data_IF_032411140122
#
_entry.id   IF_032411140122
#
_cell.length_a   1.000
_cell.length_b   1.000
_cell.length_c   1.000
_cell.angle_alpha   90.00
_cell.angle_beta   90.00
_cell.angle_gamma   90.00
#
_symmetry.space_group_name_H-M   'P 1'
#
loop_
_entity.id
_entity.type
_entity.pdbx_description
1 polymer ?
#
# COMPACT_ATOMS: atom_id res chain seq x y z
N UNK A 1 -29.89 -4.83 9.67
CA UNK A 1 -28.41 -5.21 10.53
C UNK A 1 -27.69 -5.10 8.83
N UNK A 2 -26.16 -4.73 9.28
CA UNK A 2 -24.90 -4.26 8.15
C UNK A 2 -24.64 -5.59 8.06
N UNK A 3 -23.91 -6.34 7.32
CA UNK A 3 -23.38 -7.88 7.37
C UNK A 3 -21.88 -7.42 6.83
N UNK A 4 -20.91 -8.40 7.57
CA UNK A 4 -19.44 -7.93 7.99
C UNK A 4 -19.14 -8.97 7.68
N UNK A 5 -18.70 -9.81 6.03
CA UNK A 5 -17.94 -11.12 5.93
C UNK A 5 -16.34 -10.91 6.57
N UNK A 6 -16.39 -11.95 7.37
CA UNK A 6 -15.22 -12.44 7.96
C UNK A 6 -14.17 -13.51 7.44
N UNK A 7 -13.23 -13.55 6.98
CA UNK A 7 -12.85 -14.71 6.55
C UNK A 7 -11.09 -14.73 7.40
N UNK A 8 -10.56 -15.34 7.77
CA UNK A 8 -9.17 -15.99 8.92
C UNK A 8 -8.70 -16.53 7.97
N UNK A 9 -7.49 -16.69 7.37
CA UNK A 9 -6.35 -17.71 6.99
C UNK A 9 -5.55 -17.93 7.80
N UNK A 10 -5.68 -19.14 8.51
CA UNK A 10 -5.06 -19.86 10.01
C UNK A 10 -4.29 -20.17 10.07
N UNK A 11 -3.56 -20.00 8.80
CA UNK A 11 -1.52 -20.32 8.57
C UNK A 11 -1.17 -19.03 8.32
N UNK A 12 -1.35 -17.99 8.31
CA UNK A 12 -0.85 -16.88 7.96
C UNK A 12 -0.07 -16.37 9.27
N UNK A 13 1.15 -15.84 9.13
CA UNK A 13 2.01 -14.91 9.91
C UNK A 13 3.11 -16.19 10.54
N UNK A 14 2.92 -17.34 9.99
CA UNK A 14 4.24 -18.40 10.18
C UNK A 14 5.52 -17.99 9.92
N UNK A 15 5.37 -18.05 9.05
CA UNK A 15 7.11 -18.31 8.39
C UNK A 15 8.16 -17.22 8.64
N UNK A 16 6.85 -15.73 8.39
CA UNK A 16 8.22 -14.45 9.02
C UNK A 16 8.64 -14.15 10.06
N UNK A 17 8.46 -15.10 11.12
CA UNK A 17 8.95 -15.20 12.39
C UNK A 17 9.85 -16.35 12.76
N UNK A 18 10.19 -17.07 12.01
CA UNK A 18 10.79 -18.34 11.66
C UNK A 18 12.20 -17.96 10.67
N UNK A 19 12.13 -16.77 10.23
CA UNK A 19 13.29 -16.05 9.27
C UNK A 19 12.66 -16.74 7.72
N UNK A 20 11.45 -17.79 7.49
CA UNK A 20 11.36 -18.30 6.35
C UNK A 20 10.33 -17.19 5.51
N UNK A 21 10.83 -17.22 3.84
CA UNK A 21 10.52 -16.30 2.98
C UNK A 21 8.70 -16.64 2.35
N UNK A 22 8.07 -16.50 3.56
CA UNK A 22 6.26 -16.58 3.14
C UNK A 22 6.04 -18.26 3.99
N UNK A 23 4.93 -17.95 4.05
CA UNK A 23 3.87 -19.38 4.97
C UNK A 23 2.94 -20.47 3.53
N UNK A 24 3.56 -19.96 2.37
CA UNK A 24 2.78 -20.20 1.55
C UNK A 24 3.45 -21.84 1.15
N UNK A 25 2.22 -22.71 0.89
CA UNK A 25 3.00 -24.26 0.50
C UNK A 25 2.80 -25.36 1.55
N UNK A 26 2.71 -26.68 1.04
CA UNK A 26 2.27 -27.60 2.58
C UNK A 26 3.59 -27.68 3.17
N UNK A 27 4.57 -27.68 2.69
CA UNK A 27 6.44 -27.86 3.30
C UNK A 27 6.80 -26.79 3.69
N UNK A 28 6.29 -25.90 3.23
CA UNK A 28 7.04 -24.35 4.65
C UNK A 28 6.44 -24.38 5.86
N UNK A 29 5.02 -24.72 5.96
CA UNK A 29 3.85 -24.53 6.52
C UNK A 29 4.03 -26.13 7.60
N UNK A 30 4.66 -27.17 7.00
CA UNK A 30 4.93 -28.18 8.36
C UNK A 30 6.41 -27.47 8.89
N UNK A 31 7.42 -27.04 8.13
CA UNK A 31 8.80 -26.50 8.17
C UNK A 31 8.68 -25.68 9.42
N UNK A 32 7.96 -24.30 9.44
CA UNK A 32 7.16 -23.40 10.49
C UNK A 32 6.76 -24.22 11.59
N UNK A 33 6.13 -24.95 11.05
CA UNK A 33 5.31 -26.08 12.48
C UNK A 33 6.35 -26.62 13.42
N UNK A 34 7.10 -27.22 13.04
CA UNK A 34 8.10 -27.85 13.50
C UNK A 34 9.08 -27.16 14.23
N UNK A 35 9.36 -25.61 13.74
CA UNK A 35 10.52 -24.37 13.93
C UNK A 35 9.57 -24.01 15.22
N UNK A 36 8.09 -24.44 15.75
CA UNK A 36 7.59 -23.77 16.96
C UNK A 36 6.58 -22.92 16.39
N UNK A 37 6.80 -22.31 14.88
CA UNK A 37 5.83 -21.07 14.82
C UNK A 37 4.64 -20.97 15.19
N UNK A 38 3.74 -19.91 15.20
CA UNK A 38 2.21 -20.19 15.66
C UNK A 38 1.67 -19.48 14.88
N UNK A 39 0.40 -19.53 14.23
CA UNK A 39 0.01 -18.49 13.49
C UNK A 39 -0.82 -17.55 14.32
N UNK A 40 -0.52 -16.41 13.80
CA UNK A 40 -0.54 -14.86 14.37
C UNK A 40 -2.02 -14.49 13.70
N UNK A 41 -2.96 -15.16 12.61
CA UNK A 41 -4.00 -14.67 12.08
C UNK A 41 -4.98 -14.63 12.71
N UNK A 42 -4.93 -15.59 13.72
CA UNK A 42 -6.66 -15.87 14.24
C UNK A 42 -6.82 -14.58 15.90
N UNK A 43 -5.18 -14.58 16.20
CA UNK A 43 -5.03 -13.60 17.13
C UNK A 43 -5.17 -12.26 16.88
N UNK A 44 -4.79 -11.65 15.83
CA UNK A 44 -5.29 -10.25 15.13
C UNK A 44 -6.85 -10.07 14.48
N UNK A 45 -7.14 -11.20 14.38
CA UNK A 45 -8.36 -10.91 13.77
C UNK A 45 -9.65 -10.43 15.30
N UNK A 46 -9.21 -11.49 15.85
CA UNK A 46 -10.09 -11.39 17.14
C UNK A 46 -9.64 -9.80 18.26
N UNK A 47 -8.82 -9.25 18.13
CA UNK A 47 -8.27 -7.81 17.92
C UNK A 47 -8.98 -6.68 17.09
N UNK A 48 -9.12 -6.88 16.08
CA UNK A 48 -10.21 -6.40 15.12
C UNK A 48 -11.48 -6.10 15.82
N UNK A 49 -12.14 -7.97 15.79
CA UNK A 49 -13.32 -7.60 16.14
C UNK A 49 -13.43 -7.33 17.47
N UNK A 50 -12.55 -6.86 18.47
CA UNK A 50 -12.77 -6.84 19.70
C UNK A 50 -13.22 -4.89 19.63
N UNK A 51 -12.45 -4.62 18.52
CA UNK A 51 -13.30 -2.97 18.11
C UNK A 51 -14.15 -2.86 17.81
N UNK A 52 -14.82 -4.18 16.70
CA UNK A 52 -16.06 -3.56 16.27
C UNK A 52 -17.20 -4.51 17.29
N UNK A 53 -17.15 -5.04 18.45
CA UNK A 53 -17.98 -5.95 19.26
C UNK A 53 -19.00 -4.38 19.89
N UNK A 54 -18.47 -3.13 19.63
CA UNK A 54 -19.37 -2.08 20.24
C UNK A 54 -20.58 -2.13 19.26
N UNK A 55 -20.52 -2.66 18.29
CA UNK A 55 -21.61 -2.40 17.24
C UNK A 55 -22.28 -4.13 17.48
N UNK A 56 -22.06 -4.70 18.23
CA UNK A 56 -22.68 -6.54 18.00
C UNK A 56 -24.12 -6.44 17.70
N UNK A 57 -25.16 -5.55 18.46
CA UNK A 57 -26.14 -5.46 17.78
C UNK A 57 -27.06 -4.50 16.67
N UNK A 58 -25.85 -4.38 15.80
CA UNK A 58 -25.84 -3.55 14.25
C UNK A 58 -25.45 -4.06 13.59
N UNK A 59 -24.71 -5.07 13.45
CA UNK A 59 -23.94 -5.88 12.61
C UNK A 59 -23.89 -7.45 13.00
N UNK A 60 -24.27 -7.98 11.64
CA UNK A 60 -24.41 -9.66 11.46
C UNK A 60 -22.92 -10.34 10.53
N UNK A 61 -22.52 -10.92 11.28
CA UNK A 61 -20.91 -11.65 11.08
C UNK A 61 -21.27 -12.80 10.34
N UNK A 62 -21.43 -12.68 9.05
CA UNK A 62 -20.97 -14.23 8.02
C UNK A 62 -19.64 -14.06 8.09
N UNK A 63 -19.15 -15.68 7.91
CA UNK A 63 -17.86 -16.14 8.48
C UNK A 63 -17.99 -17.57 7.97
N UNK A 64 -16.86 -18.48 7.54
CA UNK A 64 -16.73 -19.62 7.34
C UNK A 64 -16.35 -20.41 8.65
N UNK A 65 -16.86 -22.04 8.95
CA UNK A 65 -16.34 -23.05 9.52
C UNK A 65 -15.03 -22.83 10.56
N UNK A 66 -15.41 -22.93 11.92
CA UNK A 66 -14.17 -23.52 12.75
C UNK A 66 -12.87 -22.08 12.69
N UNK A 67 -11.43 -22.51 12.06
CA UNK A 67 -10.70 -21.75 12.13
C UNK A 67 -10.47 -20.38 11.31
N UNK A 68 -11.43 -20.55 10.07
CA UNK A 68 -11.46 -19.79 9.14
C UNK A 68 -12.62 -18.46 9.38
N UNK A 69 -12.85 -18.18 10.64
CA UNK A 69 -13.29 -17.27 11.52
C UNK A 69 -14.56 -17.37 12.55
N UNK A 70 -15.45 -18.54 12.85
CA UNK A 70 -16.06 -18.76 13.04
C UNK A 70 -15.85 -18.97 14.78
N UNK A 71 -14.18 -19.81 15.34
CA UNK A 71 -13.82 -19.52 16.57
C UNK A 71 -13.59 -17.98 16.61
N UNK A 72 -13.07 -16.66 15.91
CA UNK A 72 -12.57 -15.76 16.42
C UNK A 72 -13.71 -14.95 16.72
N UNK A 73 -14.76 -14.87 15.50
CA UNK A 73 -15.76 -14.22 15.83
C UNK A 73 -16.68 -14.21 17.10
N UNK A 74 -16.67 -15.68 17.73
CA UNK A 74 -17.45 -16.20 19.10
C UNK A 74 -16.67 -15.93 20.33
N UNK A 75 -15.05 -15.90 20.09
CA UNK A 75 -14.13 -15.33 21.10
C UNK A 75 -14.41 -14.03 21.40
N UNK A 76 -14.90 -13.24 20.27
CA UNK A 76 -14.57 -11.53 20.05
C UNK A 76 -15.90 -11.50 20.90
N UNK A 77 -16.78 -12.31 20.99
CA UNK A 77 -18.04 -12.07 22.05
C UNK A 77 -19.26 -11.64 20.48
N UNK A 78 -19.42 -12.30 19.25
CA UNK A 78 -20.54 -12.47 18.09
C UNK A 78 -21.16 -13.86 18.09
N UNK A 79 -22.43 -14.10 17.96
CA UNK A 79 -23.09 -15.23 17.09
C UNK A 79 -22.98 -15.16 15.79
N UNK A 80 -22.00 -15.65 15.16
CA UNK A 80 -21.67 -15.57 13.66
C UNK A 80 -22.75 -16.23 13.10
N UNK A 81 -23.08 -15.89 11.55
CA UNK A 81 -24.02 -16.88 10.76
C UNK A 81 -22.87 -17.55 9.79
N UNK A 82 -22.64 -18.57 10.12
CA UNK A 82 -21.95 -19.59 9.38
C UNK A 82 -22.23 -19.82 8.08
N UNK A 83 -21.43 -20.48 7.22
CA UNK A 83 -21.88 -20.70 5.99
C UNK A 83 -20.62 -21.42 5.02
N UNK A 84 -21.19 -22.06 4.33
CA UNK A 84 -20.01 -23.00 3.67
C UNK A 84 -19.79 -24.59 4.11
N UNK A 85 -18.65 -25.00 4.27
CA UNK A 85 -18.50 -25.79 4.48
C UNK A 85 -16.38 -26.24 4.22
N UNK A 86 -15.69 -26.39 5.11
CA UNK A 86 -14.26 -27.33 5.38
C UNK A 86 -13.46 -28.30 5.41
N UNK A 87 -12.60 -28.66 5.45
CA UNK A 87 -11.97 -29.45 6.15
C UNK A 87 -10.86 -29.14 7.68
N UNK A 88 -11.40 -29.41 8.32
CA UNK A 88 -11.15 -28.40 9.65
C UNK A 88 -9.75 -29.58 9.92
N UNK A 89 -8.46 -28.27 9.78
CA UNK A 89 -6.60 -28.42 9.82
C UNK A 89 -6.02 -28.55 8.73
N UNK A 90 -7.05 -29.25 7.40
CA UNK A 90 -6.30 -28.95 6.10
C UNK A 90 -6.82 -27.96 4.95
N UNK A 91 -7.09 -26.63 5.97
CA UNK A 91 -7.37 -25.39 4.79
C UNK A 91 -6.34 -25.07 3.95
N UNK A 92 -6.67 -24.96 2.75
CA UNK A 92 -6.41 -23.84 1.39
C UNK A 92 -6.54 -23.12 0.71
N UNK A 93 -5.59 -22.67 0.12
CA UNK A 93 -5.97 -21.27 -0.83
C UNK A 93 -7.57 -21.33 -1.63
N UNK A 94 -8.13 -22.41 -2.06
CA UNK A 94 -9.24 -22.76 -2.77
C UNK A 94 -10.21 -22.21 -1.82
N UNK A 95 -10.66 -22.62 -0.35
CA UNK A 95 -11.25 -22.12 0.47
C UNK A 95 -11.44 -20.90 1.17
N UNK A 96 -10.15 -19.91 0.73
CA UNK A 96 -10.65 -18.77 1.27
C UNK A 96 -11.18 -18.29 -0.34
N UNK A 97 -11.24 -18.52 -1.04
CA UNK A 97 -11.36 -17.56 -2.34
C UNK A 97 -13.19 -18.27 -2.35
N UNK A 98 -13.37 -19.63 -2.22
CA UNK A 98 -14.68 -20.14 -1.85
C UNK A 98 -15.88 -19.10 -0.76
N UNK A 99 -14.99 -18.81 0.52
CA UNK A 99 -15.51 -17.73 0.80
C UNK A 99 -15.74 -16.81 0.90
N UNK A 100 -14.67 -15.83 0.21
CA UNK A 100 -14.86 -14.84 -0.42
C UNK A 100 -15.80 -14.95 -1.56
N UNK A 101 -15.92 -15.21 -2.66
CA UNK A 101 -17.22 -15.71 -3.54
C UNK A 101 -18.71 -15.66 -2.86
N UNK A 102 -18.49 -16.66 -1.79
CA UNK A 102 -19.64 -16.70 -1.39
C UNK A 102 -19.89 -16.03 -0.28
N UNK A 103 -19.33 -15.03 0.14
CA UNK A 103 -19.73 -13.55 1.04
C UNK A 103 -20.38 -12.74 0.34
N UNK A 104 -19.70 -12.34 -0.96
CA UNK A 104 -20.09 -11.54 -2.16
C UNK A 104 -21.54 -12.23 -2.32
N UNK A 105 -21.81 -13.46 -2.55
CA UNK A 105 -22.88 -13.95 -2.80
C UNK A 105 -24.34 -13.75 -1.45
N UNK A 106 -23.67 -13.67 -0.50
CA UNK A 106 -24.56 -13.50 0.45
C UNK A 106 -24.53 -12.12 0.89
N UNK A 107 -24.24 -10.93 0.16
CA UNK A 107 -24.52 -10.08 0.13
C UNK A 107 -24.23 -9.32 1.60
N UNK A 108 -22.64 -9.31 1.68
CA UNK A 108 -22.34 -8.40 2.87
C UNK A 108 -21.76 -7.30 2.55
N UNK A 109 -22.22 -6.71 3.47
CA UNK A 109 -21.45 -4.47 3.21
C UNK A 109 -20.36 -4.40 3.10
N UNK A 110 -19.72 -5.51 3.68
CA UNK A 110 -17.44 -5.49 3.49
C UNK A 110 -16.90 -7.15 4.05
N UNK A 111 -15.89 -7.15 3.05
CA UNK A 111 -15.04 -8.03 3.58
C UNK A 111 -13.98 -7.78 4.64
N UNK A 112 -14.04 -8.41 5.68
CA UNK A 112 -12.80 -8.08 6.82
C UNK A 112 -12.18 -9.40 6.66
N UNK A 113 -10.72 -9.38 6.29
CA UNK A 113 -10.08 -10.82 5.69
C UNK A 113 -8.89 -10.39 6.64
N UNK A 114 -8.25 -11.83 7.50
CA UNK A 114 -7.07 -12.08 8.44
C UNK A 114 -5.82 -12.49 7.68
N UNK A 115 -4.67 -12.10 7.09
CA UNK A 115 -3.95 -12.44 6.00
C UNK A 115 -2.20 -12.01 5.99
N UNK A 116 -1.45 -12.32 5.14
CA UNK A 116 -0.80 -11.66 4.06
C UNK A 116 -0.81 -11.40 2.71
N UNK A 117 -0.22 -11.20 1.75
CA UNK A 117 -0.34 -10.58 0.61
C UNK A 117 -1.24 -11.83 -0.60
N UNK A 118 -0.67 -13.44 0.07
CA UNK A 118 -0.89 -14.38 -0.63
C UNK A 118 -2.67 -14.34 -0.05
N UNK A 119 -2.93 -14.17 0.91
CA UNK A 119 -4.76 -14.08 1.46
C UNK A 119 -5.42 -12.75 0.47
N UNK A 120 -4.59 -11.81 0.45
CA UNK A 120 -5.19 -10.92 -0.58
C UNK A 120 -5.28 -10.90 -2.05
N UNK A 121 -4.11 -11.77 -2.36
CA UNK A 121 -4.33 -12.42 -3.56
C UNK A 121 -5.66 -13.27 -4.22
N UNK A 122 -6.22 -13.94 -3.04
CA UNK A 122 -6.74 -14.93 -3.47
C UNK A 122 -8.19 -14.20 -3.12
N UNK A 123 -8.34 -13.61 -2.21
CA UNK A 123 -10.12 -12.47 -1.91
C UNK A 123 -9.69 -11.87 -3.58
N UNK A 124 -8.42 -11.21 -3.87
CA UNK A 124 -8.52 -10.66 -5.38
C UNK A 124 -9.11 -11.60 -6.80
N UNK A 125 -8.64 -12.90 -6.76
CA UNK A 125 -8.35 -13.98 -7.45
C UNK A 125 -10.61 -14.13 -7.32
N UNK A 126 -10.93 -14.51 -6.29
CA UNK A 126 -12.14 -14.43 -5.88
C UNK A 126 -13.07 -13.47 -6.36
N UNK A 127 -13.43 -12.28 -6.32
CA UNK A 127 -13.36 -11.23 -5.59
C UNK A 127 -13.84 -10.28 -7.12
N UNK A 128 -12.79 -10.04 -7.98
CA UNK A 128 -12.63 -9.86 -9.11
C UNK A 128 -12.37 -8.22 -8.83
N UNK A 129 -11.67 -7.71 -10.12
CA UNK A 129 -11.69 -6.08 -10.00
C UNK A 129 -12.78 -5.34 -10.04
N UNK A 130 -13.92 -5.60 -10.54
CA UNK A 130 -15.17 -5.70 -10.81
C UNK A 130 -16.45 -5.71 -9.89
N UNK A 131 -16.09 -5.63 -8.49
CA UNK A 131 -16.94 -5.82 -7.16
C UNK A 131 -16.69 -4.54 -6.58
N UNK A 132 -18.00 -4.09 -6.36
CA UNK A 132 -18.43 -3.02 -5.36
C UNK A 132 -18.32 -3.18 -4.08
N UNK A 133 -17.88 -4.46 -3.81
CA UNK A 133 -18.00 -4.83 -1.97
C UNK A 133 -16.71 -4.69 -1.56
N UNK A 134 -16.26 -3.45 -0.72
CA UNK A 134 -15.37 -3.23 -0.29
C UNK A 134 -14.53 -4.25 0.74
N UNK A 135 -13.39 -4.30 0.76
CA UNK A 135 -12.53 -5.70 1.16
C UNK A 135 -11.59 -4.69 2.13
N UNK A 136 -11.04 -5.14 3.39
CA UNK A 136 -10.36 -4.48 4.21
C UNK A 136 -9.36 -5.65 5.36
N UNK A 137 -7.62 -5.54 4.98
CA UNK A 137 -7.28 -6.72 4.87
C UNK A 137 -6.68 -6.58 6.68
N UNK A 138 -6.68 -7.12 7.97
CA UNK A 138 -6.32 -7.30 8.97
C UNK A 138 -4.97 -7.64 8.66
N UNK A 139 -3.76 -7.25 8.63
CA UNK A 139 -2.44 -7.24 8.58
C UNK A 139 -1.59 -8.65 9.37
N UNK A 140 -1.66 -9.74 8.97
CA UNK A 140 -0.90 -10.99 9.88
C UNK A 140 0.39 -11.37 9.67
N UNK A 141 1.20 -10.40 8.81
CA UNK A 141 2.39 -10.94 8.87
C UNK A 141 3.57 -9.89 8.86
N UNK A 142 4.81 -9.46 9.04
CA UNK A 142 5.62 -8.69 8.86
C UNK A 142 6.19 -8.84 7.69
N UNK A 143 5.47 -9.03 5.96
CA UNK A 143 5.98 -8.68 5.08
C UNK A 143 4.78 -8.78 4.29
N UNK A 144 3.97 -7.33 4.58
CA UNK A 144 2.93 -6.60 4.22
C UNK A 144 2.55 -5.46 2.77
N UNK A 145 2.57 -5.95 1.85
CA UNK A 145 2.93 -5.04 0.22
C UNK A 145 1.52 -4.28 -0.13
N UNK A 146 1.05 -5.45 -0.32
CA UNK A 146 -0.53 -4.66 -0.69
C UNK A 146 -1.49 -3.70 0.19
N UNK A 147 -2.05 -2.60 -0.47
CA UNK A 147 -2.27 -1.38 0.02
C UNK A 147 -4.06 -1.56 0.40
N UNK A 148 -4.03 -2.74 0.25
CA UNK A 148 -5.78 -3.76 1.03
C UNK A 148 -5.48 -3.55 2.78
N UNK A 149 -4.47 -3.21 3.02
CA UNK A 149 -4.37 -4.01 4.67
C UNK A 149 -4.61 -2.02 5.76
N UNK A 150 -5.02 -2.66 6.55
CA UNK A 150 -4.94 -1.99 7.27
C UNK A 150 -3.18 -1.58 8.00
N UNK A 151 -3.29 -0.78 8.79
CA UNK A 151 -1.70 -0.13 9.48
C UNK A 151 -1.33 -1.41 10.88
N UNK A 152 -2.52 -1.52 11.57
CA UNK A 152 -2.69 -2.90 12.46
C UNK A 152 -3.84 -3.37 12.46
N UNK A 153 -4.06 -4.63 13.32
CA UNK A 153 -5.15 -5.01 13.56
C UNK A 153 -6.76 -4.07 13.99
N UNK A 154 -6.16 -3.27 15.37
CA UNK A 154 -7.17 -2.50 15.64
C UNK A 154 -7.85 -1.07 14.84
N UNK A 155 -6.71 -1.05 14.01
CA UNK A 155 -6.94 0.13 12.90
C UNK A 155 -7.87 -0.58 11.81
N UNK A 156 -7.99 -1.82 11.60
CA UNK A 156 -8.72 -2.62 10.68
C UNK A 156 -9.88 -2.59 11.22
N UNK A 157 -10.18 -3.06 12.87
CA UNK A 157 -11.36 -2.95 13.26
C UNK A 157 -11.90 -1.35 13.24
N UNK A 158 -11.12 -0.44 14.02
CA UNK A 158 -11.64 0.99 13.30
C UNK A 158 -12.27 1.43 12.14
N UNK A 159 -11.50 0.92 11.20
CA UNK A 159 -12.11 1.82 10.06
C UNK A 159 -13.38 0.33 9.35
N UNK A 160 -13.53 -1.01 9.90
CA UNK A 160 -14.52 -1.44 9.86
C UNK A 160 -15.34 -1.17 10.29
N UNK A 161 -15.43 -0.46 11.54
CA UNK A 161 -16.51 -0.07 12.76
C UNK A 161 -17.33 1.06 12.16
N UNK A 162 -15.98 1.79 11.57
CA UNK A 162 -17.14 3.37 10.87
C UNK A 162 -17.11 3.21 9.73
N UNK A 163 -17.06 2.19 8.38
CA UNK A 163 -17.40 1.63 7.56
C UNK A 163 -18.59 1.21 7.59
N UNK A 164 -19.48 0.00 8.47
CA UNK A 164 -20.28 -0.38 9.21
C UNK A 164 -21.57 0.53 10.08
N UNK A 165 -20.98 1.58 10.57
CA UNK A 165 -21.97 2.37 10.93
C UNK A 165 -22.21 3.68 9.51
N UNK A 166 -21.82 3.69 8.92
CA UNK A 166 -21.97 4.67 7.39
C UNK A 166 -21.08 6.18 7.67
N UNK A 167 -20.20 5.93 8.60
CA UNK A 167 -18.77 7.17 8.93
C UNK A 167 -18.24 7.06 7.90
N UNK A 168 -17.84 6.08 7.18
CA UNK A 168 -16.72 6.02 6.22
C UNK A 168 -17.63 6.15 4.65
N UNK A 169 -17.37 7.21 4.28
CA UNK A 169 -18.16 7.57 3.08
C UNK A 169 -17.53 7.68 1.73
N UNK A 170 -16.10 6.96 1.31
CA UNK A 170 -15.42 6.91 0.24
C UNK A 170 -14.41 5.48 0.46
N UNK A 171 -14.96 4.97 -1.02
CA UNK A 171 -14.60 3.62 -1.21
C UNK A 171 -12.99 4.42 -1.93
N UNK A 172 -11.86 3.67 -2.08
CA UNK A 172 -10.87 3.58 -3.14
C UNK A 172 -10.18 2.41 -3.69
N UNK A 173 -10.00 2.50 -4.77
CA UNK A 173 -9.04 1.11 -5.56
C UNK A 173 -7.83 1.00 -4.41
N UNK A 174 -7.53 0.09 -4.31
CA UNK A 174 -6.15 -0.11 -3.69
C UNK A 174 -4.92 -1.36 -4.03
N UNK A 175 -3.94 -1.52 -4.62
CA UNK A 175 -3.15 -2.56 -5.17
C UNK A 175 -3.13 -3.89 -4.24
N UNK A 176 -3.29 -4.71 -4.86
CA UNK A 176 -2.97 -6.12 -4.56
C UNK A 176 -1.47 -6.28 -5.07
N UNK A 177 -0.25 -6.30 -4.25
CA UNK A 177 0.46 -6.73 -4.69
C UNK A 177 1.29 -8.46 -4.11
N UNK A 178 1.84 -9.23 -4.92
CA UNK A 178 2.49 -10.13 -4.87
C UNK A 178 3.97 -9.96 -4.58
N UNK A 179 4.46 -10.92 -3.96
CA UNK A 179 5.86 -11.10 -4.57
C UNK A 179 5.81 -12.60 -4.92
N UNK A 180 6.82 -13.33 -5.91
CA UNK A 180 7.07 -13.70 -6.41
C UNK A 180 8.36 -14.71 -5.35
N UNK A 181 7.89 -15.43 -4.55
CA UNK A 181 8.48 -15.66 -3.10
C UNK A 181 9.68 -16.81 -3.44
N UNK A 182 8.88 -17.27 -5.11
CA UNK A 182 10.51 -18.40 -5.50
C UNK A 182 11.84 -17.32 -6.02
N UNK A 183 11.14 -16.23 -7.17
CA UNK A 183 12.24 -15.48 -7.31
C UNK A 183 13.08 -14.81 -6.18
N UNK A 184 12.30 -14.60 -4.95
CA UNK A 184 12.47 -14.01 -3.97
C UNK A 184 13.34 -14.93 -3.56
N UNK A 185 13.52 -16.20 -3.10
CA UNK A 185 13.98 -17.21 -3.09
C UNK A 185 15.40 -17.27 -3.47
N UNK A 186 15.52 -17.39 -4.61
CA UNK A 186 16.87 -17.03 -5.59
C UNK A 186 17.28 -15.19 -5.38
N UNK A 187 16.62 -14.47 -4.37
CA UNK A 187 17.32 -12.88 -4.34
C UNK A 187 16.68 -12.06 -5.64
N UNK A 188 16.07 -12.38 -6.36
CA UNK A 188 15.67 -11.02 -6.95
C UNK A 188 14.04 -10.96 -6.63
N UNK A 189 14.05 -9.79 -6.36
CA UNK A 189 12.84 -8.90 -5.29
C UNK A 189 11.97 -8.86 -6.44
N UNK A 190 11.06 -9.08 -7.31
CA UNK A 190 9.82 -9.37 -8.51
C UNK A 190 8.56 -8.68 -7.40
N UNK A 191 8.15 -7.79 -7.23
CA UNK A 191 6.52 -7.27 -6.15
C UNK A 191 5.94 -7.19 -7.55
N UNK A 192 5.15 -7.89 -8.19
CA UNK A 192 4.13 -7.91 -9.03
C UNK A 192 3.06 -7.13 -9.02
N UNK A 193 2.52 -6.47 -9.72
CA UNK A 193 0.77 -5.99 -9.33
C UNK A 193 -0.25 -6.94 -9.72
N UNK A 194 -0.90 -7.57 -8.82
CA UNK A 194 -1.69 -8.73 -9.56
C UNK A 194 -3.25 -7.89 -9.88
N UNK A 195 -3.46 -6.73 -9.26
CA UNK A 195 -4.90 -5.88 -9.47
C UNK A 195 -5.13 -5.21 -8.42
N UNK A 196 -6.38 -4.53 -8.32
CA UNK A 196 -7.02 -3.20 -7.21
C UNK A 196 -8.14 -4.58 -6.95
N UNK A 197 -8.00 -4.07 -5.50
CA UNK A 197 -9.39 -4.03 -4.33
C UNK A 197 -9.83 -3.10 -4.13
N UNK A 198 -11.63 -2.88 -4.16
CA UNK A 198 -12.06 -1.70 -3.16
C UNK A 198 -11.90 -1.73 -1.88
N UNK A 199 -11.25 -0.82 -1.05
CA UNK A 199 -11.19 -0.88 -0.01
C UNK A 199 -11.70 0.27 0.60
N UNK A 200 -12.38 0.70 2.18
CA UNK A 200 -13.26 1.66 2.46
C UNK A 200 -12.09 2.44 3.05
N UNK A 201 -12.32 4.01 3.24
CA UNK A 201 -11.23 4.90 3.10
C UNK A 201 -12.12 5.65 4.59
N UNK A 202 -10.77 5.80 5.32
CA UNK A 202 -11.13 6.18 6.73
C UNK A 202 -10.69 7.75 6.85
N UNK A 203 -11.14 8.92 6.91
CA UNK A 203 -10.84 10.15 6.94
C UNK A 203 -10.83 10.16 8.45
N UNK A 204 -11.17 9.70 9.57
CA UNK A 204 -11.06 10.15 10.73
C UNK A 204 -9.60 10.16 11.66
N UNK A 205 -8.28 9.92 11.01
CA UNK A 205 -7.19 10.47 11.23
C UNK A 205 -6.78 11.28 10.23
N UNK A 206 -7.46 11.72 8.95
CA UNK A 206 -7.27 12.67 8.47
C UNK A 206 -8.70 13.88 8.72
N UNK A 207 -7.97 15.22 9.27
CA UNK A 207 -9.19 16.01 9.71
C UNK A 207 -9.16 16.81 8.47
N UNK A 208 -10.48 17.24 7.67
CA UNK A 208 -11.21 18.57 6.98
C UNK A 208 -12.10 18.03 6.59
N UNK A 209 -13.51 18.24 7.05
CA UNK A 209 -13.91 19.54 7.57
C UNK A 209 -14.21 20.26 6.06
N UNK A 210 -14.73 19.55 5.26
CA UNK A 210 -15.68 20.34 3.67
C UNK A 210 -15.09 19.78 2.58
N UNK A 211 -15.52 19.36 1.64
CA UNK A 211 -15.24 19.75 -0.19
C UNK A 211 -14.16 18.54 0.19
N UNK A 212 -13.79 17.35 -1.26
CA UNK A 212 -12.66 17.05 -1.68
C UNK A 212 -12.95 15.74 -2.48
N UNK A 213 -13.45 14.85 -2.29
CA UNK A 213 -13.40 13.19 -3.04
C UNK A 213 -12.78 13.34 -4.57
N UNK A 214 -13.65 14.21 -5.48
CA UNK A 214 -13.50 14.86 -6.62
C UNK A 214 -11.63 15.92 -6.83
N UNK A 215 -11.16 16.16 -5.82
CA UNK A 215 -9.98 17.04 -5.93
C UNK A 215 -8.89 16.46 -6.09
N UNK A 216 -8.63 14.92 -4.92
CA UNK A 216 -6.98 14.86 -5.37
C UNK A 216 -7.00 13.94 -6.46
N UNK A 217 -7.91 13.47 -7.58
CA UNK A 217 -7.08 12.86 -8.61
C UNK A 217 -7.56 13.85 -9.80
N UNK A 218 -8.05 14.90 -9.57
CA UNK A 218 -7.64 16.06 -10.18
C UNK A 218 -6.63 16.92 -10.15
N UNK A 219 -6.18 16.99 -8.68
CA UNK A 219 -4.47 17.71 -8.38
C UNK A 219 -3.65 16.62 -8.59
N UNK A 220 -3.51 15.39 -8.71
CA UNK A 220 -2.84 14.46 -9.14
C UNK A 220 -2.40 14.70 -10.77
N UNK A 221 -3.27 14.55 -11.36
CA UNK A 221 -4.06 14.53 -12.73
C UNK A 221 -2.78 16.26 -13.06
N UNK A 222 -3.77 17.12 -12.42
CA UNK A 222 -2.66 18.61 -12.40
C UNK A 222 -1.55 18.73 -12.27
N UNK A 223 -0.71 18.08 -11.36
CA UNK A 223 0.75 17.70 -10.86
C UNK A 223 0.82 16.94 -12.27
N UNK A 224 0.52 15.80 -12.49
CA UNK A 224 1.28 15.51 -14.35
C UNK A 224 1.46 16.42 -15.34
N UNK A 225 0.17 17.14 -15.38
CA UNK A 225 0.14 18.24 -16.28
C UNK A 225 0.88 19.33 -16.40
N UNK A 226 1.41 19.67 -15.54
CA UNK A 226 2.97 21.04 -14.50
C UNK A 226 3.56 20.46 -15.01
N UNK A 227 4.21 19.44 -13.95
CA UNK A 227 5.52 18.68 -14.87
C UNK A 227 5.81 18.67 -16.35
N UNK A 228 5.20 17.75 -17.16
CA UNK A 228 4.96 17.49 -18.52
C UNK A 228 5.02 18.74 -19.08
N UNK A 229 4.19 20.10 -18.88
CA UNK A 229 4.31 21.30 -19.48
C UNK A 229 5.75 21.96 -19.25
N UNK A 230 6.01 21.45 -18.19
CA UNK A 230 7.43 22.63 -17.95
C UNK A 230 8.76 21.81 -17.99
N UNK A 231 8.88 20.85 -18.80
CA UNK A 231 9.84 19.55 -19.25
C UNK A 231 10.49 20.15 -20.13
N UNK A 232 11.42 20.32 -20.08
CA UNK A 232 12.84 21.46 -20.93
C UNK A 232 13.18 19.77 -21.86
N UNK A 233 13.84 20.38 -22.87
CA UNK A 233 14.11 19.92 -24.42
C UNK A 233 15.88 19.97 -23.70
N UNK A 234 15.89 18.43 -24.22
CA UNK A 234 17.61 17.85 -24.15
C UNK A 234 18.34 18.32 -22.17
N UNK A 235 17.06 17.73 -21.53
CA UNK A 235 16.93 17.56 -20.52
C UNK A 235 16.77 15.92 -19.79
N UNK A 236 17.45 15.18 -18.69
CA UNK A 236 17.49 14.32 -18.42
C UNK A 236 16.36 14.66 -17.33
N UNK A 237 15.11 13.90 -17.63
CA UNK A 237 14.34 13.58 -15.88
C UNK A 237 14.32 12.51 -15.45
N UNK A 238 14.83 12.09 -14.00
CA UNK A 238 14.63 11.62 -12.95
C UNK A 238 13.43 10.99 -12.45
N UNK A 239 12.85 10.29 -12.46
CA UNK A 239 11.34 9.89 -12.00
C UNK A 239 11.51 9.08 -10.88
N UNK A 240 11.38 9.77 -9.71
CA UNK A 240 11.60 8.69 -8.50
C UNK A 240 10.07 7.69 -8.29
N UNK A 241 10.23 6.88 -7.54
CA UNK A 241 8.91 6.14 -7.23
C UNK A 241 8.03 6.36 -6.52
N UNK A 242 6.68 6.15 -6.84
CA UNK A 242 5.66 6.47 -6.28
C UNK A 242 4.18 6.48 -7.63
N UNK A 243 3.33 6.67 -6.55
CA UNK A 243 1.86 6.55 -7.60
C UNK A 243 1.76 8.24 -7.95
N UNK A 244 2.16 8.90 -7.08
CA UNK A 244 2.49 10.83 -7.73
C UNK A 244 3.03 11.01 -8.97
N UNK A 245 4.35 10.09 -9.04
CA UNK A 245 5.64 10.62 -9.95
C UNK A 245 4.76 9.44 -11.25
N UNK A 246 4.03 8.20 -11.06
CA UNK A 246 3.74 7.18 -12.08
C UNK A 246 2.38 8.00 -12.65
N UNK A 247 1.65 8.83 -12.50
CA UNK A 247 0.90 9.86 -13.18
C UNK A 247 1.40 10.97 -14.09
N UNK A 248 2.93 11.29 -13.97
CA UNK A 248 3.89 12.00 -14.90
C UNK A 248 3.66 11.41 -16.39
N UNK A 249 4.54 9.80 -15.90
CA UNK A 249 4.79 8.79 -16.48
C UNK A 249 3.38 8.23 -17.65
N UNK A 250 2.57 8.23 -16.89
CA UNK A 250 1.15 7.71 -17.92
C UNK A 250 0.59 9.18 -18.46
N UNK A 251 0.87 10.21 -18.33
CA UNK A 251 0.64 11.81 -19.09
C UNK A 251 1.24 11.65 -19.85
N UNK A 252 2.84 10.85 -20.15
CA UNK A 252 3.61 10.82 -21.03
C UNK A 252 3.20 9.73 -21.69
N UNK A 253 2.44 8.70 -22.18
CA UNK A 253 2.67 7.63 -22.29
C UNK A 253 3.48 6.96 -22.45
N UNK A 254 4.40 6.59 -21.30
CA UNK A 254 5.64 5.94 -21.35
C UNK A 254 5.40 4.75 -20.48
N UNK A 255 6.29 3.83 -20.24
CA UNK A 255 6.50 3.09 -19.76
C UNK A 255 7.13 3.09 -18.08
N UNK A 256 6.54 2.51 -17.03
CA UNK A 256 6.76 3.02 -15.36
C UNK A 256 6.76 2.11 -14.66
N UNK A 257 7.99 2.60 -13.67
CA UNK A 257 8.27 1.58 -12.42
C UNK A 257 7.69 2.49 -11.38
N UNK A 258 7.04 1.28 -10.01
CA UNK A 258 6.15 2.21 -9.29
C UNK A 258 7.04 2.31 -8.18
N UNK A 259 8.19 1.37 -7.76
CA UNK A 259 9.15 1.17 -7.06
C UNK A 259 10.50 1.78 -7.68
N UNK A 260 10.64 1.67 -8.34
CA UNK A 260 11.87 1.72 -9.83
C UNK A 260 12.02 3.43 -10.03
N UNK A 261 13.07 3.75 -10.13
CA UNK A 261 14.06 4.92 -10.93
C UNK A 261 14.02 4.91 -12.01
N UNK A 262 12.95 5.68 -13.00
CA UNK A 262 12.79 5.73 -14.43
C UNK A 262 13.76 7.12 -15.14
N UNK A 263 14.15 7.15 -15.71
CA UNK A 263 15.04 7.83 -16.70
C UNK A 263 14.42 8.18 -17.93
N UNK A 264 14.20 9.25 -17.66
CA UNK A 264 13.15 9.98 -19.39
C UNK A 264 14.01 11.51 -20.08
N UNK A 265 14.06 11.45 -21.21
CA UNK A 265 14.93 12.70 -21.85
C UNK A 265 13.66 12.99 -23.36
N UNK A 266 13.69 14.02 -23.18
CA UNK A 266 13.03 14.27 -24.40
C UNK A 266 11.22 13.47 -24.28
N UNK A 267 10.88 13.94 -23.55
CA UNK A 267 9.76 13.14 -23.68
C UNK A 267 9.48 11.63 -23.70
N UNK A 268 10.31 11.15 -23.57
CA UNK A 268 11.11 9.76 -24.15
C UNK A 268 11.43 8.52 -23.09
N UNK A 269 11.30 7.52 -22.71
CA UNK A 269 11.22 6.77 -22.02
C UNK A 269 13.37 6.25 -22.69
N UNK A 270 14.44 6.70 -21.64
CA UNK A 270 15.81 6.26 -22.00
C UNK A 270 16.19 4.94 -21.18
N UNK A 271 15.73 5.16 -19.84
CA UNK A 271 15.83 3.63 -19.23
C UNK A 271 14.62 3.84 -18.29
N UNK A 272 13.90 2.39 -17.81
CA UNK A 272 13.29 2.04 -16.70
C UNK A 272 13.78 0.85 -15.72
N UNK A 273 13.29 1.69 -14.25
CA UNK A 273 14.12 0.73 -13.11
C UNK A 273 15.58 0.39 -12.58
N UNK A 274 16.04 1.82 -12.89
CA UNK A 274 17.81 1.59 -13.12
C UNK A 274 18.39 1.97 -12.18
N UNK A 275 19.11 0.86 -11.37
CA UNK A 275 20.42 0.62 -10.24
C UNK A 275 20.79 2.00 -10.33
N UNK A 276 21.41 2.04 -8.69
CA UNK A 276 22.24 3.95 -9.13
C UNK A 276 23.46 3.53 -9.46
N UNK A 277 24.37 2.77 -10.19
CA UNK A 277 25.27 2.60 -10.90
C UNK A 277 24.98 3.50 -12.61
N UNK A 278 24.04 2.65 -12.94
CA UNK A 278 23.43 3.07 -14.36
C UNK A 278 22.58 4.16 -14.37
N UNK A 279 21.96 5.34 -13.18
CA UNK A 279 21.51 6.18 -13.09
C UNK A 279 22.59 7.13 -13.03
N UNK A 280 23.60 6.69 -12.08
CA UNK A 280 25.00 7.69 -12.50
C UNK A 280 25.32 7.97 -13.67
N UNK A 281 25.53 6.95 -14.51
CA UNK A 281 25.55 7.05 -15.92
C UNK A 281 24.91 8.36 -16.63
N UNK A 282 24.05 7.59 -16.42
CA UNK A 282 23.16 8.94 -17.41
C UNK A 282 22.90 9.91 -16.62
N UNK A 283 23.43 10.45 -15.59
CA UNK A 283 23.19 11.92 -15.36
C UNK A 283 24.62 12.93 -15.08
N UNK A 284 25.66 12.02 -15.40
CA UNK A 284 26.67 12.54 -14.66
C UNK A 284 27.17 13.55 -15.82
N UNK A 285 27.43 14.59 -15.37
CA UNK A 285 27.88 15.99 -16.63
C UNK A 285 26.81 16.24 -17.81
N UNK A 286 25.38 15.25 -17.46
CA UNK A 286 24.46 16.04 -17.97
C UNK A 286 23.12 16.95 -17.25
N UNK A 287 22.39 18.15 -17.83
CA UNK A 287 21.85 18.69 -17.01
C UNK A 287 20.15 17.45 -17.05
N UNK A 288 19.88 17.78 -15.70
CA UNK A 288 19.25 16.97 -14.72
C UNK A 288 18.24 17.15 -14.11
N UNK A 289 16.80 16.81 -14.06
CA UNK A 289 16.09 16.94 -13.48
C UNK A 289 15.14 15.83 -12.17
N UNK A 290 15.24 16.34 -11.31
CA UNK A 290 15.09 15.08 -10.17
C UNK A 290 13.65 15.40 -10.07
N UNK A 291 12.05 14.38 -10.09
CA UNK A 291 11.01 14.33 -9.76
C UNK A 291 10.90 13.27 -8.72
N UNK A 292 10.55 13.87 -7.41
CA UNK A 292 9.81 12.68 -6.40
C UNK A 292 9.27 13.19 -5.75
N UNK A 293 8.27 12.43 -5.11
CA UNK A 293 7.02 12.28 -4.26
C UNK A 293 7.56 11.89 -2.47
N UNK A 294 6.59 12.09 -2.00
CA UNK A 294 6.74 11.63 -0.43
C UNK A 294 6.42 10.23 -0.52
N UNK A 295 7.53 9.17 0.07
CA UNK A 295 7.61 7.89 -0.14
C UNK A 295 6.74 7.49 1.53
N UNK A 296 5.89 6.41 1.30
CA UNK A 296 5.68 5.46 2.68
C UNK A 296 4.39 6.08 3.31
N UNK A 297 3.98 7.31 3.33
CA UNK A 297 3.05 7.83 4.62
C UNK A 297 3.97 8.18 5.32
N UNK A 298 5.51 8.47 5.55
CA UNK A 298 6.18 8.34 6.51
C UNK A 298 7.06 10.22 6.41
N UNK A 299 6.65 10.46 4.40
CA UNK A 299 7.05 11.42 4.50
C UNK A 299 8.53 11.99 3.80
N UNK A 300 9.15 10.37 3.26
CA UNK A 300 10.78 10.94 2.72
C UNK A 300 10.79 11.20 1.31
N UNK A 301 11.28 12.29 1.03
CA UNK A 301 11.84 12.37 -0.57
C UNK A 301 12.71 11.45 -1.19
N UNK A 302 14.32 11.08 0.04
CA UNK A 302 14.74 10.96 -0.41
C UNK A 302 15.84 9.86 0.57
N UNK A 303 16.18 8.78 0.22
CA UNK A 303 16.73 7.64 1.10
C UNK A 303 16.07 6.65 0.87
N UNK A 304 14.92 6.39 1.39
CA UNK A 304 14.14 5.20 2.25
C UNK A 304 13.51 5.01 0.84
N UNK A 305 13.20 4.26 -0.06
CA UNK A 305 12.52 3.43 -0.97
C UNK A 305 12.97 4.23 -2.04
N UNK A 306 13.94 4.67 -2.40
CA UNK A 306 14.70 5.16 -3.44
C UNK A 306 16.11 5.48 -3.72
N UNK A 307 16.63 4.99 -2.75
CA UNK A 307 18.32 4.51 -2.58
C UNK A 307 18.98 4.39 -3.68
N UNK A 308 18.67 4.62 -4.94
CA UNK A 308 19.35 4.58 -6.31
C UNK A 308 19.99 6.17 -6.70
N UNK A 309 18.73 7.11 -6.27
CA UNK A 309 18.94 8.35 -6.05
C UNK A 309 20.06 9.38 -5.10
N UNK A 310 21.11 8.36 -5.20
CA UNK A 310 22.09 8.28 -4.96
C UNK A 310 22.68 10.02 -4.12
N UNK A 311 23.48 10.35 -3.18
CA UNK A 311 24.59 11.61 -3.15
C UNK A 311 24.94 12.35 -3.86
N UNK A 312 25.51 11.44 -4.90
CA UNK A 312 26.54 12.16 -6.10
C UNK A 312 25.38 12.25 -7.21
N UNK A 313 24.58 11.09 -7.36
CA UNK A 313 23.29 12.07 -8.57
C UNK A 313 22.55 13.00 -7.89
N UNK A 314 22.57 13.36 -6.62
CA UNK A 314 21.94 14.43 -6.09
C UNK A 314 22.37 15.78 -6.39
N UNK A 315 23.52 15.79 -6.21
CA UNK A 315 24.86 16.31 -6.43
C UNK A 315 25.40 17.03 -7.66
N UNK A 316 24.90 16.09 -8.86
CA UNK A 316 25.45 16.20 -9.71
C UNK A 316 24.43 16.71 -10.89
N UNK A 317 22.90 16.53 -10.21
CA UNK A 317 21.47 17.46 -10.85
C UNK A 317 21.86 18.76 -10.06
N UNK A 318 21.94 19.13 -8.80
CA UNK A 318 22.03 20.33 -8.08
C UNK A 318 20.80 19.98 -7.34
N UNK A 319 20.69 21.03 -6.41
CA UNK A 319 19.37 21.01 -5.31
C UNK A 319 18.49 21.46 -6.19
N UNK A 320 18.95 22.74 -6.78
CA UNK A 320 17.90 23.65 -7.26
C UNK A 320 16.83 23.25 -9.04
N UNK A 321 17.47 21.79 -9.51
CA UNK A 321 16.96 21.19 -9.85
C UNK A 321 15.82 19.87 -9.61
N UNK A 322 15.59 19.99 -8.13
CA UNK A 322 14.72 19.02 -7.08
C UNK A 322 13.35 19.65 -7.63
N UNK A 323 12.77 18.73 -7.85
CA UNK A 323 11.05 18.84 -8.28
C UNK A 323 10.53 17.86 -7.12
N UNK A 324 9.87 18.52 -6.03
CA UNK A 324 8.72 17.82 -5.37
C UNK A 324 7.84 17.76 -5.80
N UNK A 325 6.85 16.56 -5.81
CA UNK A 325 5.12 16.56 -6.07
C UNK A 325 4.68 16.03 -5.29
N UNK A 326 3.37 16.20 -4.42
CA UNK A 326 2.26 15.60 -3.34
C UNK A 326 1.45 16.17 -3.59
N UNK A 327 0.21 15.29 -3.17
CA UNK A 327 -1.40 16.00 -3.21
C UNK A 327 -1.07 16.72 -1.88
N UNK A 328 -2.43 17.47 -1.87
CA UNK A 328 -2.76 18.36 -0.50
C UNK A 328 -2.80 17.55 0.21
N UNK A 329 -3.92 16.53 0.55
CA UNK A 329 -4.52 15.32 1.10
C UNK A 329 -3.09 14.70 1.66
N UNK A 330 -1.81 13.99 1.05
CA UNK A 330 -0.83 13.68 1.33
C UNK A 330 0.17 14.79 2.04
N UNK A 331 0.26 15.89 1.91
CA UNK A 331 1.16 16.80 2.43
C UNK A 331 0.37 17.10 3.95
N UNK A 332 -0.89 17.44 3.91
CA UNK A 332 -1.80 17.22 5.17
C UNK A 332 -1.33 15.85 5.96
N UNK A 333 -1.75 15.07 5.55
CA UNK A 333 -1.43 13.85 6.35
C UNK A 333 0.01 13.51 7.18
N UNK A 334 1.34 14.54 6.70
CA UNK A 334 2.37 13.99 6.93
C UNK A 334 2.39 15.79 7.71
N UNK A 335 1.99 16.43 8.03
CA UNK A 335 1.79 17.51 8.91
C UNK A 335 1.38 17.29 10.58
N UNK A 336 2.34 17.56 11.43
CA UNK A 336 2.94 19.00 11.34
C UNK A 336 4.40 18.60 10.82
N UNK A 337 4.52 17.31 10.96
CA UNK A 337 6.19 16.77 10.10
C UNK A 337 6.74 17.66 9.28
N UNK A 338 8.30 17.98 8.67
CA UNK A 338 8.48 17.95 7.89
C UNK A 338 8.95 16.96 7.06
N UNK A 339 8.87 17.43 5.76
CA UNK A 339 9.20 15.72 4.59
C UNK A 339 10.83 15.45 4.81
N UNK A 340 11.22 14.43 4.71
CA UNK A 340 12.35 13.67 5.57
C UNK A 340 13.14 13.64 4.41
N UNK A 341 14.51 14.15 4.87
CA UNK A 341 15.58 13.09 3.67
C UNK A 341 16.51 12.42 4.63
N UNK A 342 16.59 11.25 4.15
CA UNK A 342 17.92 10.38 4.73
C UNK A 342 18.59 9.77 3.78
N UNK A 343 19.72 10.52 3.06
CA UNK A 343 20.19 10.07 1.11
C UNK A 343 21.98 9.07 2.10
N UNK A 344 21.69 9.13 3.85
CA UNK A 344 22.83 8.58 3.98
C UNK A 344 24.43 9.37 4.11
N UNK A 345 24.38 10.39 3.91
CA UNK A 345 25.40 11.38 3.61
C UNK A 345 25.02 12.95 4.37
N UNK A 346 24.87 13.13 5.45
CA UNK A 346 24.94 14.06 6.91
C UNK A 346 24.97 15.32 6.34
N UNK A 347 26.04 15.21 5.34
CA UNK A 347 26.11 16.74 5.09
C UNK A 347 25.39 17.36 3.41
N UNK A 348 25.27 16.46 3.20
CA UNK A 348 23.95 16.54 2.00
C UNK A 348 22.71 16.78 2.50
N UNK A 349 22.17 15.99 3.30
CA UNK A 349 20.92 16.07 3.93
C UNK A 349 20.75 17.45 4.67
N UNK A 350 22.06 18.21 5.38
CA UNK A 350 21.87 19.49 5.85
C UNK A 350 21.78 20.56 4.43
N UNK A 351 22.30 19.94 3.72
CA UNK A 351 22.00 20.85 2.09
C UNK A 351 20.49 20.73 1.50
N UNK A 352 20.15 19.87 1.56
CA UNK A 352 18.72 19.43 1.35
C UNK A 352 17.40 19.73 2.59
N UNK A 353 18.08 20.41 3.46
CA UNK A 353 16.84 20.75 4.80
C UNK A 353 16.63 22.28 4.07
N UNK A 354 15.50 23.01 4.60
CA UNK A 354 14.64 24.17 4.23
C UNK A 354 13.54 24.03 3.59
N UNK A 355 13.04 25.05 3.06
CA UNK A 355 11.46 24.93 2.07
C UNK A 355 11.49 24.80 0.70
N UNK A 356 11.10 24.27 0.35
CA UNK A 356 10.87 23.78 -1.19
C UNK A 356 9.36 23.97 -1.65
N UNK A 357 9.47 24.58 -3.07
CA UNK A 357 8.01 24.82 -3.62
C UNK A 357 7.86 23.36 -4.07
N UNK A 358 6.75 22.69 -3.46
CA UNK A 358 6.34 21.44 -3.77
C UNK A 358 4.92 21.34 -4.59
N UNK A 359 5.17 20.98 -5.65
CA UNK A 359 3.87 20.89 -7.00
C UNK A 359 2.79 20.48 -6.39
N UNK A 360 1.34 21.19 -6.12
CA UNK A 360 0.21 20.83 -5.90
C UNK A 360 -0.90 20.15 -6.57
N UNK A 361 -0.69 20.42 -7.87
CA UNK A 361 -1.68 20.84 -8.71
C UNK A 361 -0.99 21.44 -10.02
N UNK A 362 -2.23 21.70 -11.22
CA UNK A 362 -1.93 22.53 -12.26
C UNK A 362 -1.84 24.13 -11.70
N UNK A 363 -0.52 24.66 -12.14
CA UNK A 363 -0.47 26.14 -11.79
C UNK A 363 -0.45 26.16 -10.45
N UNK A 364 -0.28 24.97 -9.53
CA UNK A 364 -0.74 25.30 -8.02
C UNK A 364 0.34 24.31 -6.97
N UNK A 365 1.58 25.50 -6.23
CA UNK A 365 2.32 24.93 -5.39
C UNK A 365 2.44 25.32 -4.48
N UNK A 366 2.98 24.79 -3.04
CA UNK A 366 2.76 24.83 -1.71
C UNK A 366 4.73 24.73 -1.61
N UNK A 367 4.36 26.23 0.19
CA UNK A 367 5.87 25.78 0.20
C UNK A 367 5.45 24.81 1.19
N UNK A 368 6.63 23.54 1.51
CA UNK A 368 6.91 22.72 2.75
C UNK A 368 8.14 22.12 2.96
N UNK A 369 8.57 22.10 4.53
CA UNK A 369 9.53 22.08 5.22
C UNK A 369 10.48 20.52 4.64
N UNK A 370 11.15 20.68 4.32
CA UNK A 370 12.00 19.74 4.31
C UNK A 370 12.97 19.60 5.23
N UNK A 371 13.53 18.25 6.21
CA UNK A 371 14.29 18.00 7.13
C UNK A 371 15.05 16.78 7.07
N UNK A 372 16.31 16.36 8.64
CA UNK A 372 16.27 15.44 8.71
C UNK A 372 15.45 14.86 9.79
N UNK A 373 14.71 15.67 10.79
CA UNK A 373 13.82 15.15 11.72
C UNK A 373 12.79 16.13 11.80
#
# INVERSE_FOLDING_TARGET
MKKLGLIVNPVAGMGGRVGLKGSDGAEIQKRARELGAKPESPLRAIEALKVIARLKDQVEIITYPYEMGEVEAREAGFDPRVIGSINSGETNPEDTMQAAQDMVAAGVDIILFAGGDGTARNIYTAVGSGSDIPVLGIPAGVKIHSAVYAINPKSAGEAAALFLEGKAVNIREAEVMDIDEDAFREGRLSAQLYGYLNVPENKKYVQSVKSGARSEKAEVQGIAAEIVANMQDDAIYVIGPGTTTRSIMQKLELPYTLLGVDVVLNKQILANDVNEQQLYEFVKGKKTHIVVTAIGGQGHIFGRGNQQISPRVIRDAGKENITVVASRDKLVSIMPRPLLVDTGDPELDRQLSGYYRIVAGWQDTLMYKVGTE
#
